data_IF_652401160293
#
_entry.id   IF_652401160293
#
_cell.length_a   1.000
_cell.length_b   1.000
_cell.length_c   1.000
_cell.angle_alpha   90.00
_cell.angle_beta   90.00
_cell.angle_gamma   90.00
#
_symmetry.space_group_name_H-M   'P 1'
#
loop_
_entity.id
_entity.type
_entity.pdbx_description
1 polymer ?
#
# COMPACT_ATOMS: atom_id res chain seq x y z
N UNK A 1 9.78 -14.05 -5.68
CA UNK A 1 8.53 -14.92 -6.02
C UNK A 1 8.21 -14.56 -7.65
N UNK A 2 7.46 -15.65 -8.07
CA UNK A 2 7.33 -16.06 -9.80
C UNK A 2 5.64 -15.58 -9.52
N UNK A 3 4.90 -15.51 -8.77
CA UNK A 3 3.50 -15.51 -8.87
C UNK A 3 3.15 -13.52 -9.19
N UNK A 4 2.47 -13.61 -10.06
CA UNK A 4 2.19 -12.37 -10.25
C UNK A 4 0.93 -11.51 -9.20
N UNK A 5 1.66 -11.09 -8.73
CA UNK A 5 1.38 -10.06 -7.11
C UNK A 5 2.11 -9.50 -7.01
N UNK A 6 1.91 -8.05 -6.43
CA UNK A 6 2.62 -7.00 -6.46
C UNK A 6 3.29 -7.41 -4.89
N UNK A 7 4.71 -6.78 -5.47
CA UNK A 7 5.43 -6.73 -3.95
C UNK A 7 5.29 -5.26 -2.64
N UNK A 8 5.08 -5.91 -1.67
CA UNK A 8 5.17 -5.18 -0.42
C UNK A 8 6.44 -3.87 -0.49
N UNK A 9 6.50 -2.72 0.04
CA UNK A 9 7.79 -2.20 0.11
C UNK A 9 6.95 -0.85 1.19
N UNK A 10 8.56 -1.15 2.31
CA UNK A 10 8.15 0.20 3.40
C UNK A 10 9.42 0.55 3.72
N UNK A 11 9.98 1.79 4.16
CA UNK A 11 10.53 2.49 4.86
C UNK A 11 10.28 3.21 5.86
N UNK A 12 11.40 2.88 6.83
CA UNK A 12 11.04 3.64 8.04
C UNK A 12 11.85 4.36 8.45
N UNK A 13 11.73 5.48 8.71
CA UNK A 13 12.76 6.91 9.07
C UNK A 13 12.92 7.20 9.99
N UNK A 14 13.56 7.05 10.65
CA UNK A 14 13.59 7.51 12.66
C UNK A 14 14.26 8.88 12.15
N UNK A 15 13.38 9.51 12.50
CA UNK A 15 13.96 11.12 12.70
C UNK A 15 14.17 11.48 14.15
N UNK A 16 14.02 12.68 14.13
CA UNK A 16 14.49 13.39 15.52
C UNK A 16 12.83 13.73 15.72
N UNK A 17 12.22 13.74 15.11
CA UNK A 17 10.97 14.34 15.87
C UNK A 17 9.84 12.90 15.63
N UNK A 18 10.44 11.68 15.50
CA UNK A 18 9.96 10.73 15.57
C UNK A 18 9.93 9.82 14.64
N UNK A 19 9.18 8.54 14.25
CA UNK A 19 8.96 7.69 13.28
C UNK A 19 8.06 8.20 12.40
N UNK A 20 8.96 7.76 10.74
CA UNK A 20 7.91 8.68 9.82
C UNK A 20 7.95 7.24 9.37
N UNK A 21 6.82 6.59 8.76
CA UNK A 21 6.79 5.34 7.58
C UNK A 21 6.21 5.68 6.13
N UNK A 22 6.89 5.21 5.22
CA UNK A 22 5.93 4.84 3.60
C UNK A 22 6.23 3.24 3.55
N UNK A 23 5.01 3.17 3.62
CA UNK A 23 4.03 2.09 3.32
C UNK A 23 3.56 1.96 2.07
N UNK A 24 4.23 1.04 0.65
CA UNK A 24 3.73 1.07 -0.46
C UNK A 24 4.31 -0.15 -0.97
N UNK A 25 4.32 -0.12 -2.32
CA UNK A 25 4.30 -1.16 -3.61
C UNK A 25 4.90 -1.00 -4.85
N UNK A 26 5.22 -1.95 -5.01
CA UNK A 26 6.13 -2.13 -6.54
C UNK A 26 5.21 -1.23 -7.79
N UNK A 27 4.07 -1.33 -7.23
CA UNK A 27 3.33 -0.45 -8.45
C UNK A 27 2.30 0.87 -7.99
N UNK A 28 2.48 1.79 -9.21
CA UNK A 28 1.53 3.08 -8.62
C UNK A 28 0.39 2.87 -8.56
N UNK A 29 -0.35 2.21 -8.21
CA UNK A 29 -1.85 2.10 -8.14
C UNK A 29 -2.47 1.00 -7.53
N UNK A 30 -3.96 0.66 -7.19
CA UNK A 30 -4.03 -0.03 -7.04
C UNK A 30 -5.50 -0.95 -7.22
N UNK A 31 -5.87 -2.16 -6.85
CA UNK A 31 -7.39 -2.40 -7.26
C UNK A 31 -8.35 -1.64 -7.26
N UNK A 32 -8.68 -1.61 -5.57
CA UNK A 32 -9.70 -0.69 -5.31
C UNK A 32 -9.33 1.04 -4.87
N UNK A 33 -10.73 1.43 -4.65
CA UNK A 33 -10.83 3.13 -4.19
C UNK A 33 -11.61 3.32 -2.93
N UNK A 34 -12.42 2.83 -2.99
CA UNK A 34 -13.74 1.84 -1.16
C UNK A 34 -12.66 1.36 -0.65
N UNK A 35 -12.30 1.67 0.51
CA UNK A 35 -11.57 0.74 1.92
C UNK A 35 -12.49 -0.27 2.77
N UNK A 36 -13.76 0.16 2.26
CA UNK A 36 -14.58 -0.80 2.78
C UNK A 36 -14.84 -2.04 2.22
N UNK A 37 -14.28 -1.56 0.37
CA UNK A 37 -13.98 -3.23 -0.36
C UNK A 37 -12.76 -4.26 0.03
N UNK A 38 -11.48 -3.62 1.04
CA UNK A 38 -10.52 -4.15 1.22
C UNK A 38 -10.96 -5.40 1.52
N UNK A 39 -11.64 -6.13 2.88
CA UNK A 39 -11.87 -7.01 3.42
C UNK A 39 -12.52 -7.94 2.14
N UNK A 40 -13.22 -7.67 1.25
CA UNK A 40 -14.20 -8.24 0.22
C UNK A 40 -13.06 -8.45 -0.67
N UNK A 41 -12.30 -7.69 -0.89
CA UNK A 41 -10.51 -8.09 -2.11
C UNK A 41 -9.89 -9.16 -1.40
N UNK A 42 -9.83 -8.93 -0.29
CA UNK A 42 -8.60 -10.03 0.67
C UNK A 42 -9.25 -11.37 0.64
N UNK A 43 -10.83 -11.60 0.44
CA UNK A 43 -11.56 -13.12 0.39
C UNK A 43 -10.78 -13.55 -0.70
N UNK A 44 -10.72 -12.52 -2.31
CA UNK A 44 -11.08 -13.12 -3.26
C UNK A 44 -9.77 -13.41 -3.48
N UNK A 45 -8.93 -13.17 -2.90
CA UNK A 45 -7.31 -13.34 -2.92
C UNK A 45 -7.04 -14.55 -2.03
N UNK A 46 -7.68 -15.24 -1.22
CA UNK A 46 -7.35 -15.94 -0.77
C UNK A 46 -7.70 -17.55 -1.04
N UNK A 47 -7.50 -18.08 -0.42
CA UNK A 47 -7.51 -19.99 -1.04
C UNK A 47 -8.92 -20.22 0.01
N UNK A 48 -9.50 -21.05 -0.94
CA UNK A 48 -10.66 -21.40 -0.68
C UNK A 48 -11.14 -22.08 0.72
N UNK A 49 -11.71 -22.17 1.33
CA UNK A 49 -11.79 -23.04 2.63
C UNK A 49 -12.24 -23.97 2.90
N UNK A 50 -12.74 -24.74 1.71
CA UNK A 50 -12.86 -26.58 1.32
C UNK A 50 -11.62 -26.60 0.55
N UNK A 51 -11.10 -26.17 -0.29
CA UNK A 51 -10.13 -27.05 -1.28
C UNK A 51 -9.00 -25.96 -0.51
N UNK A 52 -8.10 -25.83 -0.07
CA UNK A 52 -7.04 -24.93 -0.05
C UNK A 52 -6.25 -24.05 -0.57
N UNK A 53 -7.25 -24.54 -1.77
CA UNK A 53 -6.43 -23.86 -3.35
C UNK A 53 -7.02 -22.90 -3.60
N UNK A 54 -6.25 -21.74 -4.56
CA UNK A 54 -6.42 -20.81 -5.05
C UNK A 54 -7.96 -20.94 -6.05
N UNK A 55 -8.76 -19.92 -5.88
CA UNK A 55 -9.68 -19.51 -6.17
C UNK A 55 -9.77 -18.87 -7.60
N UNK A 56 -9.82 -19.16 -8.84
CA UNK A 56 -9.76 -18.19 -10.01
C UNK A 56 -11.37 -17.95 -10.40
N UNK A 57 -12.53 -18.40 -9.48
CA UNK A 57 -13.85 -17.89 -9.99
C UNK A 57 -13.83 -16.45 -8.71
N UNK A 58 -13.18 -16.67 -7.67
CA UNK A 58 -13.57 -15.72 -6.47
C UNK A 58 -12.81 -14.87 -6.93
N UNK A 59 -11.78 -14.33 -7.90
CA UNK A 59 -10.85 -13.81 -8.19
C UNK A 59 -11.39 -13.23 -9.54
N UNK A 60 -12.01 -14.01 -10.32
CA UNK A 60 -11.97 -13.09 -11.68
C UNK A 60 -13.81 -12.62 -11.79
N UNK A 61 -14.57 -13.22 -10.42
CA UNK A 61 -15.93 -12.51 -10.55
C UNK A 61 -15.98 -11.02 -10.05
N UNK A 62 -14.82 -10.88 -8.59
CA UNK A 62 -14.59 -9.57 -8.27
C UNK A 62 -14.05 -8.50 -9.38
N UNK A 63 -12.62 -8.94 -10.10
CA UNK A 63 -12.73 -7.96 -11.12
C UNK A 63 -13.69 -7.57 -11.86
N UNK A 64 -14.60 -8.47 -12.42
CA UNK A 64 -15.52 -8.17 -13.46
C UNK A 64 -16.78 -7.29 -12.86
N UNK A 65 -16.91 -7.79 -11.60
CA UNK A 65 -17.76 -6.43 -11.30
C UNK A 65 -17.14 -5.03 -10.60
N UNK A 66 -15.69 -4.97 -10.61
CA UNK A 66 -15.15 -4.11 -10.23
C UNK A 66 -14.21 -2.88 -11.35
N UNK A 67 -14.75 -2.35 -12.43
CA UNK A 67 -14.18 -1.64 -13.41
C UNK A 67 -12.95 -0.94 -12.66
N UNK A 68 -13.03 -0.44 -11.69
CA UNK A 68 -11.69 0.27 -11.00
C UNK A 68 -10.34 -0.33 -10.92
N UNK A 69 -10.40 -2.11 -11.09
CA UNK A 69 -9.73 -2.69 -11.25
C UNK A 69 -8.67 -3.10 -12.38
N UNK A 70 -9.41 -3.15 -13.40
CA UNK A 70 -8.83 -3.39 -14.32
C UNK A 70 -7.60 -2.79 -14.91
N UNK A 71 -7.14 -1.68 -14.33
CA UNK A 71 -5.68 -1.27 -14.50
C UNK A 71 -4.61 -1.41 -13.98
N UNK A 72 -5.28 -1.85 -12.62
CA UNK A 72 -3.78 -3.11 -11.72
C UNK A 72 -3.95 -4.23 -12.18
N UNK A 73 -5.08 -4.84 -12.88
CA UNK A 73 -5.23 -6.04 -13.22
C UNK A 73 -4.10 -6.57 -14.21
N UNK A 74 -4.27 -5.26 -15.27
CA UNK A 74 -3.24 -5.23 -16.49
C UNK A 74 -1.89 -5.01 -15.81
N UNK A 75 -1.91 -4.18 -15.33
CA UNK A 75 0.13 -4.40 -14.72
C UNK A 75 -0.13 -5.41 -14.36
N UNK A 76 -0.51 -6.01 -13.11
CA UNK A 76 -0.11 -7.42 -12.97
C UNK A 76 -0.01 -8.58 -13.82
N UNK A 77 -0.93 -8.72 -15.01
CA UNK A 77 -0.45 -9.47 -15.51
C UNK A 77 0.43 -9.14 -17.11
N UNK A 78 1.12 -7.86 -17.00
CA UNK A 78 2.36 -7.60 -17.83
C UNK A 78 3.38 -7.99 -17.40
N UNK A 79 4.68 -8.12 -18.17
CA UNK A 79 5.68 -8.38 -17.57
C UNK A 79 6.47 -7.52 -16.10
N UNK A 80 5.66 -6.18 -15.90
CA UNK A 80 5.89 -5.81 -14.64
C UNK A 80 5.57 -6.54 -13.48
N UNK A 81 4.61 -7.49 -13.30
CA UNK A 81 3.91 -8.90 -12.23
C UNK A 81 4.93 -9.64 -11.77
N UNK A 82 6.10 -9.59 -12.81
CA UNK A 82 7.06 -10.49 -12.35
C UNK A 82 8.58 -10.06 -12.28
N UNK A 83 8.93 -8.97 -11.55
CA UNK A 83 10.10 -8.04 -11.62
C UNK A 83 11.20 -9.50 -11.42
N UNK A 84 12.71 -9.20 -11.63
CA UNK A 84 14.15 -10.42 -12.00
C UNK A 84 13.98 -9.71 -10.29
N UNK A 85 13.58 -9.84 -9.40
CA UNK A 85 14.13 -9.75 -8.00
C UNK A 85 13.66 -8.05 -7.26
N UNK A 86 14.07 -7.82 -6.55
CA UNK A 86 13.73 -6.57 -5.50
C UNK A 86 14.28 -5.75 -5.95
N UNK A 87 15.89 -5.71 -6.74
CA UNK A 87 16.57 -4.42 -7.04
C UNK A 87 15.81 -4.14 -8.70
N UNK A 88 15.11 -5.36 -8.86
CA UNK A 88 15.05 -4.31 -10.34
C UNK A 88 13.37 -4.02 -10.42
N UNK A 89 12.79 -3.36 -9.50
CA UNK A 89 11.35 -3.11 -9.38
C UNK A 89 11.23 -1.55 -8.90
N UNK A 90 10.56 -0.59 -8.89
CA UNK A 90 10.21 0.61 -8.61
C UNK A 90 9.73 0.50 -6.88
N UNK A 91 9.56 1.13 -6.21
CA UNK A 91 8.76 1.43 -5.24
C UNK A 91 8.10 2.40 -4.87
N UNK A 92 6.68 2.82 -4.42
CA UNK A 92 5.67 3.90 -4.49
C UNK A 92 5.19 4.15 -3.03
N UNK A 93 4.93 5.00 -2.94
CA UNK A 93 4.20 5.23 -1.03
C UNK A 93 2.91 5.22 -1.57
N UNK A 94 2.64 5.26 -2.83
CA UNK A 94 0.79 4.43 -3.17
C UNK A 94 0.20 5.83 -3.18
N UNK A 95 -0.23 6.44 -2.15
CA UNK A 95 -1.05 7.33 -1.74
C UNK A 95 -0.87 8.33 -1.85
N UNK A 96 -1.85 9.59 -1.92
CA UNK A 96 -1.44 11.23 -1.82
C UNK A 96 -1.54 11.62 -0.29
N UNK A 97 -0.15 12.13 -0.25
CA UNK A 97 -0.01 12.83 1.52
C UNK A 97 0.34 14.41 1.23
N UNK A 98 0.01 15.00 2.17
CA UNK A 98 0.93 16.65 2.24
C UNK A 98 1.70 16.82 2.77
N UNK A 99 2.63 17.82 2.13
CA UNK A 99 3.33 18.54 2.71
C UNK A 99 3.45 20.01 3.35
N UNK A 100 3.24 20.32 4.41
CA UNK A 100 2.78 21.37 5.28
C UNK A 100 3.90 22.17 5.90
N UNK A 101 4.50 23.59 5.08
CA UNK A 101 5.96 24.44 5.47
C UNK A 101 5.03 24.94 7.00
N UNK A 102 6.32 25.65 7.38
CA UNK A 102 5.91 26.20 8.80
C UNK A 102 5.09 27.48 8.93
N UNK A 103 4.58 28.28 7.46
CA UNK A 103 3.66 29.04 7.56
C UNK A 103 2.14 28.58 7.16
N UNK A 104 1.94 26.92 7.46
CA UNK A 104 1.29 26.17 6.93
C UNK A 104 0.16 26.17 5.93
N UNK A 105 1.31 26.55 4.67
CA UNK A 105 1.02 26.30 3.57
C UNK A 105 0.68 24.87 3.03
N UNK A 106 0.08 24.32 2.52
CA UNK A 106 0.17 22.73 2.20
C UNK A 106 -0.11 22.73 0.77
N UNK A 107 0.82 21.28 0.12
CA UNK A 107 1.27 20.81 -1.01
C UNK A 107 0.90 19.32 -1.33
N UNK A 108 0.33 19.25 -2.22
CA UNK A 108 0.02 17.56 -2.44
C UNK A 108 1.13 16.72 -2.57
N UNK A 109 1.77 15.73 -2.72
CA UNK A 109 2.84 14.94 -2.92
C UNK A 109 2.39 13.57 -2.50
N UNK A 110 3.08 12.87 -3.74
CA UNK A 110 3.16 11.26 -3.79
C UNK A 110 4.83 10.83 -3.70
N UNK A 111 5.23 9.61 -3.22
CA UNK A 111 6.61 9.14 -3.08
C UNK A 111 6.77 8.09 -3.70
N UNK A 112 7.81 8.00 -5.10
CA UNK A 112 8.53 7.06 -5.63
C UNK A 112 9.85 7.04 -5.41
N UNK A 113 10.03 6.05 -5.42
CA UNK A 113 11.23 5.49 -5.39
C UNK A 113 11.60 4.52 -6.56
N UNK A 114 12.75 5.08 -7.08
CA UNK A 114 12.88 4.56 -8.48
C UNK A 114 14.67 3.83 -8.83
N UNK A 115 14.18 2.39 -8.57
CA UNK A 115 15.96 1.59 -8.77
C UNK A 115 16.74 2.25 -9.54
N UNK A 116 17.59 2.32 -9.49
CA UNK A 116 18.92 2.71 -10.15
C UNK A 116 19.79 1.36 -10.56
N UNK A 117 19.36 0.43 -10.58
CA UNK A 117 19.70 -0.77 -11.51
C UNK A 117 18.72 -0.96 -12.30
N UNK A 118 17.82 -0.20 -13.11
CA UNK A 118 16.50 -0.28 -13.95
C UNK A 118 15.83 -1.11 -14.05
N UNK A 119 14.06 -1.62 -14.19
CA UNK A 119 13.43 -2.37 -14.47
C UNK A 119 13.88 -3.71 -14.68
N UNK A 120 13.44 -4.83 -14.39
CA UNK A 120 14.33 -5.66 -15.17
C UNK A 120 13.06 -6.61 -15.01
N UNK A 121 12.52 -7.52 -15.63
CA UNK A 121 11.26 -8.65 -15.61
C UNK A 121 12.19 -9.89 -16.03
N UNK A 122 11.30 -11.14 -15.14
CA UNK A 122 11.68 -11.88 -15.81
C UNK A 122 10.94 -12.80 -16.94
N UNK A 123 11.37 -13.44 -17.81
CA UNK A 123 10.73 -14.49 -18.88
C UNK A 123 10.34 -15.45 -18.22
N UNK A 124 8.84 -15.77 -19.02
CA UNK A 124 7.61 -16.22 -18.53
C UNK A 124 8.39 -17.93 -18.27
N UNK A 125 8.94 -18.50 -19.16
CA UNK A 125 9.98 -19.93 -18.73
C UNK A 125 10.27 -19.88 -17.76
N UNK A 126 11.28 -18.70 -17.44
CA UNK A 126 12.18 -18.39 -16.10
C UNK A 126 11.51 -18.79 -14.84
N UNK A 127 10.23 -18.29 -14.91
CA UNK A 127 9.41 -17.62 -14.01
C UNK A 127 8.38 -18.95 -13.15
N UNK A 128 8.31 -20.01 -14.54
CA UNK A 128 7.07 -21.10 -14.02
C UNK A 128 8.11 -21.93 -13.60
N UNK A 129 9.86 -22.04 -13.88
CA UNK A 129 10.64 -22.63 -13.18
C UNK A 129 10.90 -22.36 -11.50
N UNK A 130 10.74 -21.42 -11.30
CA UNK A 130 10.79 -20.42 -9.82
C UNK A 130 9.56 -20.64 -9.25
N UNK A 131 8.60 -21.11 -9.65
CA UNK A 131 6.81 -21.00 -9.14
C UNK A 131 6.62 -21.19 -7.71
N UNK A 132 7.85 -21.42 -6.95
CA UNK A 132 7.77 -21.85 -5.33
C UNK A 132 7.52 -21.44 -4.41
N UNK A 133 7.55 -19.94 -4.25
CA UNK A 133 7.61 -18.80 -3.25
C UNK A 133 6.59 -17.85 -3.86
N UNK A 134 5.92 -16.52 -3.08
CA UNK A 134 5.19 -15.70 -2.84
C UNK A 134 5.43 -14.52 -2.46
N UNK A 135 4.71 -13.36 -2.31
CA UNK A 135 3.58 -12.13 -2.30
C UNK A 135 3.60 -10.99 -2.62
N UNK A 136 3.05 -9.73 -2.38
CA UNK A 136 1.16 -8.81 -3.38
C UNK A 136 1.23 -7.27 -2.44
N UNK A 137 0.81 -6.17 -3.16
CA UNK A 137 0.14 -5.45 -4.02
C UNK A 137 0.48 -4.14 -3.63
N UNK A 138 -0.14 -2.86 -4.33
CA UNK A 138 -1.39 -2.21 -4.77
C UNK A 138 -1.33 -0.12 -5.22
N UNK A 139 -2.72 -0.07 -5.46
CA UNK A 139 -3.64 0.93 -6.04
C UNK A 139 -3.90 1.93 -7.12
N UNK A 140 -4.96 2.41 -7.43
CA UNK A 140 -5.14 2.46 -8.79
C UNK A 140 -5.08 3.31 -10.19
N UNK A 141 -4.86 4.78 -9.46
CA UNK A 141 -4.27 5.54 -10.62
C UNK A 141 -2.75 6.40 -10.52
N UNK A 142 -2.44 7.05 -11.50
CA UNK A 142 -0.92 7.23 -11.73
C UNK A 142 -1.33 8.96 -11.71
N UNK A 143 -0.49 10.12 -11.68
CA UNK A 143 -0.57 11.04 -12.27
C UNK A 143 0.22 11.09 -13.13
N UNK A 144 0.01 12.42 -14.06
CA UNK A 144 0.94 12.44 -15.54
C UNK A 144 1.99 13.02 -14.92
N UNK A 145 2.92 12.61 -15.54
CA UNK A 145 4.51 13.04 -14.91
C UNK A 145 4.65 14.34 -16.17
N UNK A 146 4.02 14.60 -17.16
CA UNK A 146 4.04 16.00 -17.96
C UNK A 146 3.26 17.00 -16.83
N UNK A 147 2.28 17.10 -16.38
CA UNK A 147 1.77 17.85 -15.15
C UNK A 147 2.38 18.16 -13.95
N UNK A 148 2.93 16.83 -13.74
CA UNK A 148 3.69 16.07 -11.95
C UNK A 148 4.90 15.77 -12.34
N UNK A 149 6.03 16.39 -12.53
CA UNK A 149 7.67 16.04 -12.90
C UNK A 149 7.77 15.31 -11.52
N UNK A 150 8.74 14.09 -11.54
CA UNK A 150 9.29 13.56 -10.67
C UNK A 150 10.55 15.06 -10.09
N UNK A 151 10.74 15.10 -8.75
CA UNK A 151 11.61 15.96 -8.14
C UNK A 151 12.58 14.59 -7.04
N UNK A 152 13.81 14.85 -7.31
CA UNK A 152 14.72 14.18 -7.18
C UNK A 152 14.93 14.66 -5.33
N UNK A 153 14.77 13.96 -4.55
CA UNK A 153 15.02 14.64 -3.38
C UNK A 153 16.00 13.67 -2.01
N UNK A 154 16.39 12.66 -2.78
CA UNK A 154 17.50 12.29 -2.31
C UNK A 154 17.93 10.70 -2.75
N UNK A 155 18.48 9.77 -2.38
CA UNK A 155 18.65 8.28 -2.38
C UNK A 155 18.35 7.26 -1.12
N UNK A 156 18.16 6.45 -1.70
CA UNK A 156 18.34 5.21 -0.20
C UNK A 156 18.92 4.24 -0.93
N UNK A 157 19.74 3.72 -0.02
CA UNK A 157 20.90 3.20 -0.36
C UNK A 157 20.52 1.89 0.88
N UNK A 158 20.41 0.39 -0.04
CA UNK A 158 20.37 -0.85 1.21
C UNK A 158 21.58 -1.55 1.54
N UNK A 159 22.50 -1.02 2.45
CA UNK A 159 23.84 -1.60 2.60
C UNK A 159 24.00 -2.28 3.80
N UNK A 160 22.96 -3.19 4.46
CA UNK A 160 23.07 -3.64 5.50
C UNK A 160 21.75 -4.75 5.37
N UNK A 161 22.36 -5.81 6.26
CA UNK A 161 21.14 -6.90 6.34
C UNK A 161 20.90 -6.70 7.33
N UNK A 162 19.44 -6.98 8.18
CA UNK A 162 19.40 -7.37 9.74
C UNK A 162 20.12 -8.83 10.60
N UNK A 163 20.83 -7.64 11.46
CA UNK A 163 21.64 -8.86 12.73
C UNK A 163 20.72 -10.03 13.57
N UNK A 164 19.94 -9.63 13.24
CA UNK A 164 18.73 -10.30 13.94
C UNK A 164 17.23 -10.35 13.75
N UNK A 165 16.50 -11.45 12.94
CA UNK A 165 15.33 -11.32 12.20
C UNK A 165 14.46 -11.34 12.91
N UNK A 166 14.52 -11.73 13.76
CA UNK A 166 13.03 -11.62 14.72
C UNK A 166 13.08 -10.66 15.29
N UNK A 167 13.99 -9.67 16.06
CA UNK A 167 13.71 -8.50 16.36
C UNK A 167 13.95 -7.50 15.75
N UNK A 168 14.66 -7.24 14.68
CA UNK A 168 14.76 -6.27 13.67
C UNK A 168 13.62 -6.72 12.17
N UNK A 169 12.78 -7.69 12.04
CA UNK A 169 12.47 -8.01 10.82
C UNK A 169 10.24 -8.45 11.64
N UNK A 170 10.72 -9.43 11.77
CA UNK A 170 9.52 -9.90 12.79
C UNK A 170 8.59 -8.77 13.45
N UNK A 171 9.53 -8.66 14.58
CA UNK A 171 8.66 -7.55 15.44
C UNK A 171 8.63 -5.77 14.61
N UNK A 172 8.91 -5.37 13.75
CA UNK A 172 8.65 -3.88 12.63
C UNK A 172 7.33 -3.60 12.65
N UNK A 173 6.98 -2.57 12.84
CA UNK A 173 5.62 -2.27 12.52
C UNK A 173 5.51 -1.06 11.82
N UNK A 174 5.14 -1.00 10.34
CA UNK A 174 5.23 -0.36 9.54
C UNK A 174 3.37 0.29 9.35
N UNK A 175 3.28 1.73 9.62
CA UNK A 175 2.16 2.03 9.59
C UNK A 175 1.94 3.66 8.72
N UNK A 176 1.27 3.81 7.86
CA UNK A 176 0.95 5.12 7.20
C UNK A 176 0.20 6.57 8.01
N UNK A 177 0.10 5.63 9.29
CA UNK A 177 -0.24 6.55 9.93
C UNK A 177 1.24 7.35 11.14
N UNK A 178 2.30 6.82 11.14
CA UNK A 178 3.12 6.99 11.61
C UNK A 178 3.70 8.17 10.28
N UNK A 179 3.32 9.68 11.32
CA UNK A 179 3.80 10.60 10.65
C UNK A 179 4.63 11.65 11.52
N UNK A 180 5.34 12.50 10.84
CA UNK A 180 6.05 13.52 11.98
C UNK A 180 5.69 14.99 11.27
N UNK A 181 5.58 16.46 12.04
CA UNK A 181 5.46 17.91 12.03
C UNK A 181 5.77 17.95 10.67
N UNK A 182 4.53 18.10 9.21
CA UNK A 182 5.03 18.98 8.19
C UNK A 182 4.09 17.82 7.28
N UNK A 183 4.43 16.49 7.89
CA UNK A 183 3.74 15.39 6.57
C UNK A 183 2.44 14.98 7.49
N UNK A 184 1.22 15.21 5.94
CA UNK A 184 -0.11 14.91 7.02
C UNK A 184 -0.62 13.87 5.61
N UNK A 185 -1.82 13.08 6.20
CA UNK A 185 -2.59 12.63 5.65
C UNK A 185 -3.28 13.16 4.28
N UNK A 186 -3.58 13.05 3.55
CA UNK A 186 -4.42 13.64 2.36
C UNK A 186 -6.03 13.28 2.57
N UNK A 187 -7.20 13.35 1.92
CA UNK A 187 -8.54 13.21 2.25
C UNK A 187 -8.66 11.74 0.73
N UNK A 188 -7.29 11.03 0.77
CA UNK A 188 -7.35 9.80 -0.05
C UNK A 188 -8.27 8.69 0.98
N UNK A 189 -9.48 8.17 0.45
CA UNK A 189 -10.62 7.72 1.28
C UNK A 189 -9.87 6.41 1.54
N UNK A 190 -9.12 5.50 0.92
CA UNK A 190 -7.57 4.42 1.18
C UNK A 190 -6.66 4.60 1.73
N UNK A 191 -6.13 5.90 1.99
CA UNK A 191 -5.01 6.30 2.80
C UNK A 191 -6.24 6.05 4.25
N UNK A 192 -7.28 6.87 4.20
CA UNK A 192 -8.06 7.13 5.84
C UNK A 192 -8.72 5.64 6.55
N UNK A 193 -8.62 4.84 5.44
CA UNK A 193 -8.87 3.85 6.14
C UNK A 193 -7.91 2.51 6.33
N UNK A 194 -6.61 3.01 5.85
CA UNK A 194 -5.11 2.49 6.28
C UNK A 194 -4.32 3.46 7.63
N UNK A 195 -4.87 4.69 7.57
CA UNK A 195 -4.94 5.20 8.95
C UNK A 195 -5.37 4.16 10.01
N UNK A 196 -6.17 3.82 10.10
CA UNK A 196 -6.71 2.79 11.06
C UNK A 196 -5.97 1.68 10.99
N UNK A 197 -6.76 0.87 9.97
CA UNK A 197 -6.50 -0.79 9.73
C UNK A 197 -4.51 -0.92 10.39
N UNK A 198 -3.80 -0.32 10.02
CA UNK A 198 -2.88 -0.47 10.39
C UNK A 198 -1.99 -1.04 11.81
N UNK A 199 -2.41 0.40 12.60
CA UNK A 199 -2.33 0.31 14.26
C UNK A 199 -3.32 -1.23 14.36
N UNK A 200 -4.11 -0.80 14.06
CA UNK A 200 -5.36 -2.16 14.55
C UNK A 200 -4.60 -3.75 13.93
N UNK A 201 -4.05 -3.68 13.18
CA UNK A 201 -3.38 -5.15 12.79
C UNK A 201 -2.12 -5.89 13.72
N UNK A 202 -1.66 -4.11 13.92
CA UNK A 202 -0.16 -4.36 14.76
C UNK A 202 -0.57 -4.08 15.92
N UNK A 203 -1.64 -3.86 16.85
CA UNK A 203 -2.15 -4.63 18.23
C UNK A 203 -2.34 -5.91 18.42
N UNK A 204 -2.93 -6.56 17.07
CA UNK A 204 -3.17 -7.78 17.20
C UNK A 204 -2.00 -8.82 17.08
N UNK A 205 -1.06 -8.37 15.98
CA UNK A 205 0.48 -9.25 16.11
C UNK A 205 0.89 -9.04 16.74
N UNK A 206 1.49 -8.02 17.23
CA UNK A 206 2.53 -7.52 18.26
C UNK A 206 2.01 -7.15 19.92
N UNK A 207 0.94 -6.70 20.15
CA UNK A 207 0.69 -6.61 21.41
C UNK A 207 -0.13 -5.08 21.17
N UNK A 208 -0.84 -4.38 22.06
CA UNK A 208 -0.88 -3.04 22.55
C UNK A 208 0.38 -1.83 22.51
N UNK A 209 1.01 -2.50 23.28
CA UNK A 209 2.54 -1.56 23.23
C UNK A 209 3.70 -2.18 22.25
N UNK A 210 3.42 -2.64 21.30
CA UNK A 210 4.12 -2.68 20.26
C UNK A 210 5.53 -1.31 19.49
N UNK A 211 4.57 -0.36 19.91
CA UNK A 211 5.40 0.86 19.79
C UNK A 211 7.01 0.75 20.40
N UNK A 212 6.61 0.12 22.11
CA UNK A 212 7.86 0.58 23.07
C UNK A 212 8.90 -1.01 22.41
N UNK A 213 8.90 -1.23 21.48
CA UNK A 213 9.75 -2.50 20.76
C UNK A 213 10.89 -1.67 20.34
N UNK A 214 12.18 -2.45 20.43
CA UNK A 214 13.27 -1.29 20.01
C UNK A 214 13.29 -1.23 18.58
N UNK A 215 12.65 -1.91 17.44
CA UNK A 215 12.64 -1.13 16.68
C UNK A 215 11.61 -0.56 15.90
N UNK A 216 10.82 -0.42 16.59
CA UNK A 216 9.67 0.57 16.43
C UNK A 216 9.72 1.33 17.30
N UNK A 217 10.43 1.61 18.56
CA UNK A 217 10.53 2.92 19.36
C UNK A 217 11.15 4.14 18.30
N UNK A 218 10.99 5.44 18.57
CA UNK A 218 11.86 6.30 18.20
C UNK A 218 12.72 6.72 18.87
N UNK A 219 14.09 7.00 17.76
CA UNK A 219 15.58 7.26 18.57
C UNK A 219 15.94 8.56 19.87
N UNK A 220 15.22 9.54 19.25
CA UNK A 220 15.59 11.04 19.86
C UNK A 220 14.22 11.65 20.55
N UNK A 221 12.70 11.01 20.39
CA UNK A 221 11.81 11.21 21.20
C UNK A 221 11.06 9.80 22.23
N UNK A 222 10.26 10.62 23.20
CA UNK A 222 9.97 9.21 24.02
C UNK A 222 8.49 8.85 23.08
N UNK A 223 8.00 7.36 23.43
CA UNK A 223 6.50 7.21 22.90
C UNK A 223 6.33 7.45 23.79
N UNK A 224 4.82 8.10 23.26
CA UNK A 224 3.59 9.33 24.48
C UNK A 224 2.56 9.03 24.31
N UNK A 225 1.86 8.12 24.39
CA UNK A 225 0.32 7.35 24.29
C UNK A 225 -0.48 7.12 25.58
N UNK A 226 -1.56 7.09 25.55
CA UNK A 226 -2.78 6.60 26.65
C UNK A 226 -2.72 5.04 26.49
N UNK A 227 -1.61 4.35 25.96
CA UNK A 227 -1.58 2.83 25.95
C UNK A 227 -0.54 2.77 27.45
N UNK A 228 -0.92 2.40 27.98
CA UNK A 228 0.03 2.60 29.58
C UNK A 228 0.18 1.50 30.35
N UNK A 229 -0.40 0.29 29.91
CA UNK A 229 0.07 -1.04 30.64
C UNK A 229 -0.82 -1.90 29.61
N UNK A 230 -0.73 -3.38 30.21
CA UNK A 230 -0.85 -4.39 29.29
C UNK A 230 0.32 -5.01 28.42
N UNK A 231 -0.09 -6.09 27.84
CA UNK A 231 0.90 -6.96 27.03
C UNK A 231 1.82 -5.90 26.26
N UNK A 232 3.42 -6.45 26.58
CA UNK A 232 4.19 -5.48 25.79
C UNK A 232 4.67 -4.44 26.33
N UNK A 233 3.84 -3.88 27.38
CA UNK A 233 4.36 -2.54 28.20
C UNK A 233 5.55 -2.88 28.81
N UNK A 234 7.17 -2.48 28.19
CA UNK A 234 8.22 -1.86 28.94
C UNK A 234 8.48 -0.65 30.39
N UNK A 235 7.47 0.62 30.21
CA UNK A 235 7.38 1.61 30.74
C UNK A 235 6.18 2.19 30.63
N UNK A 236 5.21 2.18 31.83
CA UNK A 236 3.96 2.77 31.63
C UNK A 236 4.02 4.40 31.66
N UNK A 237 4.78 4.71 31.50
CA UNK A 237 5.21 6.24 31.12
C UNK A 237 5.15 7.20 32.72
N UNK A 238 4.81 6.96 33.98
CA UNK A 238 4.68 7.17 34.86
C UNK A 238 3.31 7.50 35.57
N UNK A 239 2.72 8.47 36.56
CA UNK A 239 1.10 8.54 37.55
C UNK A 239 0.61 9.19 36.33
N UNK A 240 1.06 10.00 35.72
CA UNK A 240 -0.24 10.88 34.87
C UNK A 240 -1.48 10.61 34.42
N UNK A 241 -2.48 11.05 34.33
CA UNK A 241 -3.71 10.80 33.56
C UNK A 241 -3.59 9.65 32.07
N UNK A 242 -3.91 8.94 32.28
CA UNK A 242 -4.50 8.83 30.48
C UNK A 242 -5.87 9.52 29.20
N UNK A 243 -6.05 10.34 29.77
CA UNK A 243 -6.94 11.14 28.80
C UNK A 243 -6.40 12.71 29.23
N UNK A 244 -7.26 13.08 27.40
CA UNK A 244 -6.77 14.31 27.48
C UNK A 244 -8.48 15.00 27.05
N UNK A 245 -8.47 16.17 27.73
CA UNK A 245 -7.78 16.57 27.91
C UNK A 245 -7.85 16.76 29.31
N UNK A 246 -6.87 16.97 30.23
CA UNK A 246 -6.59 17.06 31.69
C UNK A 246 -6.27 18.53 32.77
N UNK A 247 -6.15 18.82 33.75
CA UNK A 247 -6.25 19.36 34.88
C UNK A 247 -4.64 19.39 35.18
N UNK A 248 -4.08 18.15 35.01
CA UNK A 248 -2.67 17.50 35.79
C UNK A 248 -1.36 17.88 34.05
N UNK A 249 -0.59 17.33 34.98
CA UNK A 249 1.11 17.33 33.85
C UNK A 249 1.36 16.39 33.26
N UNK A 250 0.04 15.73 32.71
CA UNK A 250 -0.29 14.45 31.81
C UNK A 250 -0.05 14.91 30.26
N UNK A 251 -0.16 13.81 29.46
CA UNK A 251 0.12 13.44 28.10
C UNK A 251 -0.88 15.23 27.65
N UNK A 252 0.14 15.77 26.64
CA UNK A 252 -0.43 16.94 25.88
C UNK A 252 -0.51 16.56 24.59
N UNK A 253 -1.09 16.84 23.81
CA UNK A 253 -1.54 17.46 22.33
C UNK A 253 -0.26 17.54 22.12
N UNK A 254 0.85 17.81 20.68
CA UNK A 254 1.45 18.59 19.94
C UNK A 254 1.40 19.66 18.60
N UNK A 255 0.73 20.93 19.39
CA UNK A 255 0.38 21.87 18.68
C UNK A 255 0.99 21.80 17.05
N UNK A 256 2.35 21.37 16.88
CA UNK A 256 3.23 20.89 16.03
C UNK A 256 2.83 19.68 15.30
N UNK A 257 2.04 18.47 15.55
CA UNK A 257 1.74 17.48 15.26
C UNK A 257 -0.22 17.72 14.61
N UNK A 258 -0.29 19.03 15.31
CA UNK A 258 -1.59 19.12 14.57
C UNK A 258 -1.77 19.28 13.38
N UNK A 259 -3.55 18.81 12.24
CA UNK A 259 -3.53 18.33 11.10
C UNK A 259 -3.83 19.94 10.48
N UNK A 260 -3.86 20.19 9.11
CA UNK A 260 -4.55 20.88 8.75
C UNK A 260 -5.96 20.86 8.54
N UNK A 261 -6.81 21.62 8.93
CA UNK A 261 -8.09 20.93 8.43
C UNK A 261 -8.57 22.01 7.08
N UNK A 262 -9.39 20.90 6.45
CA UNK A 262 -10.38 21.35 5.03
C UNK A 262 -11.65 21.16 5.33
N UNK A 263 -12.88 21.93 4.26
CA UNK A 263 -14.27 21.84 4.53
C UNK A 263 -14.33 20.76 3.37
N UNK A 264 -15.62 20.17 4.41
CA UNK A 264 -16.10 19.09 3.33
C UNK A 264 -17.70 19.17 2.97
N UNK A 265 -18.71 19.67 2.24
CA UNK A 265 -19.64 19.26 2.36
C UNK A 265 -20.46 18.37 1.12
N UNK A 266 -21.45 17.73 1.47
CA UNK A 266 -21.88 16.74 0.87
C UNK A 266 -22.64 15.57 1.75
N UNK A 267 -23.18 14.80 0.99
CA UNK A 267 -24.11 13.45 2.02
C UNK A 267 -23.19 12.51 2.31
N UNK A 268 -22.92 11.86 3.92
CA UNK A 268 -22.70 11.00 4.35
C UNK A 268 -23.39 9.59 3.93
N UNK A 269 -22.60 8.94 2.68
CA UNK A 269 -23.11 7.92 1.68
C UNK A 269 -21.94 7.19 1.34
N UNK A 270 -22.33 5.69 0.80
CA UNK A 270 -21.43 4.89 0.64
C UNK A 270 -20.86 5.26 -0.88
N UNK A 271 -19.59 5.45 -1.37
CA UNK A 271 -18.93 5.36 -2.17
C UNK A 271 -19.19 5.07 -3.54
N UNK A 272 -19.64 5.58 -4.36
CA UNK A 272 -19.85 4.79 -5.55
C UNK A 272 -19.07 5.06 -6.63
N UNK A 273 -18.20 4.12 -7.02
CA UNK A 273 -16.95 4.19 -8.60
C UNK A 273 -17.12 3.84 -9.22
N UNK A 274 -18.82 3.33 -9.90
CA UNK A 274 -19.10 2.82 -11.00
C UNK A 274 -19.35 4.27 -12.70
N UNK A 275 -19.31 5.45 -11.91
CA UNK A 275 -19.79 6.78 -12.83
C UNK A 275 -18.50 7.48 -13.55
N UNK A 276 -16.74 6.79 -12.62
CA UNK A 276 -16.04 7.76 -13.14
C UNK A 276 -15.17 6.81 -14.18
N UNK A 277 -14.33 7.64 -14.42
CA UNK A 277 -13.40 7.14 -15.52
C UNK A 277 -12.29 6.32 -15.00
N UNK A 278 -12.86 4.78 -15.90
CA UNK A 278 -12.10 3.70 -15.14
C UNK A 278 -11.33 3.10 -15.97
N UNK A 279 -11.00 3.90 -17.16
CA UNK A 279 -10.86 3.15 -18.39
C UNK A 279 -9.97 3.86 -18.97
N UNK A 280 -9.45 4.83 -19.10
CA UNK A 280 -8.65 5.69 -20.22
C UNK A 280 -7.32 5.37 -19.71
N UNK A 281 -6.88 4.76 -18.29
CA UNK A 281 -5.52 4.53 -17.93
C UNK A 281 -5.15 3.13 -18.10
N UNK A 282 -6.25 2.46 -18.63
CA UNK A 282 -5.70 1.37 -19.22
C UNK A 282 -5.54 1.19 -20.30
N UNK A 283 -6.10 2.37 -21.96
CA UNK A 283 -5.96 2.29 -22.50
C UNK A 283 -4.66 3.24 -23.00
N UNK A 284 -4.07 4.10 -22.01
CA UNK A 284 -3.06 4.73 -22.38
C UNK A 284 -1.68 3.52 -21.81
N UNK A 285 -2.08 3.23 -21.13
CA UNK A 285 -1.15 1.51 -20.61
C UNK A 285 -0.95 0.36 -21.64
N UNK A 286 -2.02 0.01 -22.51
CA UNK A 286 -2.16 -0.59 -23.44
C UNK A 286 -1.24 -0.13 -24.71
N UNK A 287 -1.37 1.08 -24.88
CA UNK A 287 -0.95 2.07 -25.83
C UNK A 287 0.80 2.22 -25.89
N UNK A 288 0.86 2.04 -25.02
CA UNK A 288 2.53 2.33 -24.22
C UNK A 288 3.29 1.12 -24.45
N UNK A 289 2.51 -0.29 -24.34
CA UNK A 289 2.98 -1.65 -24.86
C UNK A 289 3.89 -1.31 -25.86
N UNK A 290 4.93 -2.86 -26.34
CA UNK A 290 5.16 -2.94 -27.86
C UNK A 290 4.19 -4.11 -28.09
N UNK A 291 4.03 -4.78 -29.20
CA UNK A 291 2.98 -6.07 -29.86
C UNK A 291 3.26 -6.76 -29.28
N UNK A 292 4.57 -7.43 -28.94
CA UNK A 292 4.87 -8.32 -28.17
C UNK A 292 4.54 -9.15 -26.72
N UNK A 293 4.63 -7.50 -26.00
CA UNK A 293 4.17 -7.22 -24.43
C UNK A 293 2.32 -6.99 -24.51
N UNK A 294 2.05 -6.55 -25.42
CA UNK A 294 0.75 -6.84 -25.22
C UNK A 294 0.22 -8.98 -25.89
N UNK A 295 0.51 -9.15 -26.68
CA UNK A 295 0.67 -10.37 -26.64
C UNK A 295 0.56 -11.15 -25.74
N UNK A 296 2.10 -11.07 -24.55
CA UNK A 296 2.51 -11.93 -23.74
C UNK A 296 1.01 -11.39 -22.46
N UNK A 297 0.75 -10.12 -22.11
CA UNK A 297 -0.21 -9.64 -21.00
C UNK A 297 -1.70 -10.74 -21.76
N UNK A 298 -2.04 -10.56 -23.20
CA UNK A 298 -3.64 -11.50 -23.73
C UNK A 298 -3.17 -13.32 -22.44
N UNK A 299 -2.20 -13.66 -23.50
CA UNK A 299 -1.92 -14.77 -22.77
C UNK A 299 -2.02 -15.00 -21.22
N UNK A 300 -1.07 -14.01 -20.58
CA UNK A 300 -1.35 -14.14 -18.88
C UNK A 300 -2.56 -14.11 -18.64
N UNK A 301 -3.19 -13.21 -18.82
CA UNK A 301 -4.69 -13.37 -18.99
C UNK A 301 -5.61 -14.41 -19.38
N UNK A 302 -5.52 -14.97 -20.29
CA UNK A 302 -5.92 -16.12 -20.82
C UNK A 302 -5.95 -17.07 -19.92
N UNK A 303 -4.51 -17.18 -20.03
CA UNK A 303 -3.98 -18.48 -19.26
C UNK A 303 -4.32 -18.45 -17.47
N UNK A 304 -4.58 -17.51 -17.07
CA UNK A 304 -5.57 -17.52 -15.56
C UNK A 304 -7.13 -17.76 -15.48
N UNK A 305 -7.65 -16.98 -16.66
CA UNK A 305 -9.01 -16.72 -16.75
C UNK A 305 -9.81 -18.27 -17.26
N UNK A 306 -8.50 -18.53 -18.04
CA UNK A 306 -9.65 -20.12 -18.78
C UNK A 306 -9.83 -21.35 -17.51
N UNK A 307 -9.63 -20.99 -16.10
CA UNK A 307 -9.46 -21.52 -14.38
C UNK A 307 -10.82 -21.30 -14.19
N UNK A 308 -11.39 -20.01 -14.33
CA UNK A 308 -12.63 -20.07 -14.48
C UNK A 308 -13.80 -20.36 -14.66
N UNK A 309 -14.88 -20.35 -14.15
CA UNK A 309 -16.34 -20.58 -14.44
C UNK A 309 -17.03 -20.18 -15.90
N UNK A 310 -17.30 -20.54 -17.15
CA UNK A 310 -17.94 -20.04 -18.03
C UNK A 310 -18.52 -18.98 -17.91
N UNK A 311 -19.23 -18.61 -17.39
CA UNK A 311 -20.09 -17.52 -17.34
C UNK A 311 -19.21 -16.22 -16.52
N UNK A 312 -18.22 -16.57 -16.02
CA UNK A 312 -17.55 -15.47 -15.22
C UNK A 312 -16.14 -15.32 -16.82
N UNK A 313 -16.21 -15.61 -17.44
CA UNK A 313 -15.44 -16.18 -18.47
C UNK A 313 -15.91 -15.22 -19.68
N UNK A 314 -16.89 -14.97 -20.19
CA UNK A 314 -17.79 -14.68 -20.51
C UNK A 314 -18.35 -12.83 -20.25
N UNK A 315 -18.60 -12.71 -18.98
CA UNK A 315 -18.78 -11.71 -18.33
C UNK A 315 -17.56 -10.44 -18.18
N UNK A 316 -16.25 -11.27 -18.45
CA UNK A 316 -14.84 -10.34 -18.57
C UNK A 316 -14.77 -10.26 -20.19
N UNK A 317 -15.39 -10.74 -21.34
CA UNK A 317 -14.96 -10.63 -22.36
C UNK A 317 -15.26 -8.74 -22.79
N UNK A 318 -16.22 -8.56 -22.89
CA UNK A 318 -16.19 -6.98 -23.17
C UNK A 318 -15.37 -6.15 -22.43
N UNK A 319 -14.78 -6.41 -21.10
CA UNK A 319 -13.75 -5.62 -20.01
C UNK A 319 -12.65 -5.73 -21.20
N UNK A 320 -12.31 -6.65 -21.55
CA UNK A 320 -10.71 -6.80 -21.98
C UNK A 320 -10.68 -6.36 -23.85
N UNK A 321 -11.82 -6.45 -24.25
CA UNK A 321 -11.93 -5.73 -25.83
C UNK A 321 -12.70 -4.09 -26.04
N UNK A 322 -12.35 -3.63 -25.00
CA UNK A 322 -13.04 -2.00 -25.47
C UNK A 322 -11.78 -1.18 -25.49
#
# INVERSE_FOLDING_TARGET
SIHRDPRGFAVKFYTEEGNWDIVGNNTPIFFIRDPMLFPVFIHTQKRNPVTHLKDWDMFWDFISLRPESTHQTMILFSDRGIPDGYRHMNGYGSHTFKLVNAEGKAVYCKFHYKTNQKIKNLPVKRAEDLFRIRIRRELTKVWPHREFPLIEVGQLVLDKNPSNYFAEVEQIAFSPSHLVPGIEPSPDKMLQGRLFSYPDTHRHRLGPNYLQLPVNCPFATKVANYQRDGPMAFNNQGGAPNYFPNSFSGPQESERGRLSTFAVSGDVARYNSSDEDNFSQCTMFWNILSQDERDRLVDNIVGALKNANDLIQVSKTPLLSG
#
